data_IF_298362042355
#
_entry.id   IF_298362042355
#
_cell.length_a   1.000
_cell.length_b   1.000
_cell.length_c   1.000
_cell.angle_alpha   90.00
_cell.angle_beta   90.00
_cell.angle_gamma   90.00
#
_symmetry.space_group_name_H-M   'P 1'
#
loop_
_entity.id
_entity.type
_entity.pdbx_description
1 polymer ?
#
# COMPACT_ATOMS: atom_id res chain seq x y z
N UNK A 1 -30.67 -21.53 10.75
CA UNK A 1 -30.74 -20.92 9.70
C UNK A 1 -31.79 -20.27 8.53
N UNK A 2 -31.36 -19.16 8.62
CA UNK A 2 -32.13 -17.73 7.87
C UNK A 2 -32.06 -17.48 6.44
N UNK A 3 -32.64 -17.68 5.51
CA UNK A 3 -32.39 -17.12 4.58
C UNK A 3 -32.95 -15.83 3.82
N UNK A 4 -31.89 -14.81 3.70
CA UNK A 4 -32.23 -13.95 2.75
C UNK A 4 -32.22 -13.77 0.92
N UNK A 5 -33.14 -14.16 0.24
CA UNK A 5 -33.27 -14.13 -1.29
C UNK A 5 -33.41 -12.88 -1.66
N UNK A 6 -32.37 -11.92 -2.91
CA UNK A 6 -32.39 -10.96 -3.24
C UNK A 6 -32.60 -11.06 -4.70
N UNK A 7 -33.82 -10.50 -5.22
CA UNK A 7 -33.25 -10.24 -7.47
C UNK A 7 -32.57 -8.81 -7.59
N UNK A 8 -31.81 -9.30 -8.90
CA UNK A 8 -31.25 -7.96 -9.47
C UNK A 8 -32.14 -6.84 -9.26
N UNK A 9 -30.87 -6.00 -8.65
CA UNK A 9 -31.69 -4.61 -8.07
C UNK A 9 -32.11 -4.47 -6.93
N UNK A 10 -31.54 -5.46 -6.40
CA UNK A 10 -31.62 -5.69 -4.59
C UNK A 10 -32.95 -5.66 -3.78
N UNK A 11 -34.01 -5.79 -4.79
CA UNK A 11 -35.15 -6.22 -3.71
C UNK A 11 -35.37 -7.22 -3.19
N UNK A 12 -35.78 -7.72 -2.17
CA UNK A 12 -36.24 -9.13 -1.04
C UNK A 12 -37.51 -9.97 -2.23
N UNK A 13 -36.85 -11.39 -2.64
CA UNK A 13 -38.07 -12.24 -2.73
C UNK A 13 -38.55 -13.07 -2.07
N UNK A 14 -37.60 -13.46 -1.18
CA UNK A 14 -37.70 -14.20 0.25
C UNK A 14 -36.95 -13.86 1.71
N UNK A 15 -37.57 -13.74 2.77
CA UNK A 15 -36.70 -13.77 3.82
C UNK A 15 -37.66 -15.00 4.87
N UNK A 16 -36.77 -16.10 5.16
CA UNK A 16 -37.35 -17.11 6.00
C UNK A 16 -36.08 -17.67 7.02
N UNK A 17 -36.97 -18.78 7.36
CA UNK A 17 -36.51 -20.20 7.94
C UNK A 17 -36.28 -20.95 6.89
N UNK A 18 -35.50 -21.86 6.62
CA UNK A 18 -35.27 -22.39 5.20
C UNK A 18 -35.70 -23.74 5.59
N UNK A 19 -36.02 -24.11 7.03
CA UNK A 19 -36.52 -25.73 7.47
C UNK A 19 -35.86 -26.74 7.07
N UNK A 20 -36.22 -27.92 7.93
CA UNK A 20 -35.29 -29.23 7.18
C UNK A 20 -35.42 -29.38 6.05
N UNK A 21 -33.89 -29.73 5.00
CA UNK A 21 -33.94 -29.95 3.58
C UNK A 21 -34.19 -28.66 3.00
N UNK A 22 -34.59 -27.45 3.33
CA UNK A 22 -34.77 -26.28 2.61
C UNK A 22 -36.21 -26.78 2.48
N UNK A 23 -37.24 -27.06 3.18
CA UNK A 23 -38.29 -27.46 2.92
C UNK A 23 -39.30 -26.25 2.76
N UNK A 24 -39.53 -25.35 3.79
CA UNK A 24 -40.29 -23.83 3.81
C UNK A 24 -39.61 -23.07 3.02
N UNK A 25 -38.51 -23.26 2.09
CA UNK A 25 -38.12 -22.20 1.14
C UNK A 25 -39.07 -23.16 -0.56
N UNK A 26 -38.68 -24.08 -0.30
CA UNK A 26 -39.64 -24.85 -1.52
C UNK A 26 -40.76 -24.69 -1.23
N UNK A 27 -41.54 -24.98 -0.38
CA UNK A 27 -43.19 -24.67 0.02
C UNK A 27 -43.59 -23.23 -0.51
N UNK A 28 -42.53 -22.23 -0.25
CA UNK A 28 -42.89 -20.98 -0.63
C UNK A 28 -42.75 -20.81 -2.00
N UNK A 29 -42.39 -21.48 -3.00
CA UNK A 29 -41.93 -20.76 -3.88
C UNK A 29 -42.95 -21.95 -5.39
N UNK A 30 -43.07 -22.73 -4.81
CA UNK A 30 -44.06 -23.61 -4.93
C UNK A 30 -45.58 -23.27 -4.88
N UNK A 31 -45.52 -22.65 -3.89
CA UNK A 31 -46.89 -21.64 -3.55
C UNK A 31 -47.44 -20.79 -4.59
N UNK A 32 -46.85 -20.17 -5.42
CA UNK A 32 -46.47 -19.61 -6.69
C UNK A 32 -47.43 -20.08 -7.71
N UNK A 33 -48.62 -19.43 -8.01
CA UNK A 33 -48.95 -19.93 -9.27
C UNK A 33 -47.61 -20.14 -10.55
N UNK A 34 -47.94 -21.39 -11.14
CA UNK A 34 -46.83 -21.59 -12.42
C UNK A 34 -45.88 -21.72 -12.05
N UNK A 35 -45.05 -21.68 -10.97
CA UNK A 35 -43.72 -22.13 -10.54
C UNK A 35 -43.94 -23.74 -10.40
N UNK A 36 -43.07 -24.67 -11.67
CA UNK A 36 -42.65 -26.06 -11.45
C UNK A 36 -42.29 -26.43 -10.25
N UNK A 37 -42.95 -27.77 -9.53
CA UNK A 37 -42.20 -28.13 -8.84
C UNK A 37 -41.34 -28.85 -7.92
N UNK A 38 -40.25 -28.70 -7.29
CA UNK A 38 -38.72 -29.30 -7.25
C UNK A 38 -38.51 -31.00 -7.53
N UNK A 39 -37.53 -31.19 -8.57
CA UNK A 39 -37.64 -32.51 -9.02
C UNK A 39 -36.73 -33.54 -7.87
N UNK A 40 -37.68 -35.17 -7.41
CA UNK A 40 -36.57 -35.46 -6.27
C UNK A 40 -34.87 -35.40 -6.94
N UNK A 41 -34.66 -35.30 -5.63
CA UNK A 41 -32.99 -35.35 -5.33
C UNK A 41 -31.94 -33.80 -6.05
N UNK A 42 -33.08 -33.01 -6.43
CA UNK A 42 -32.47 -31.93 -7.56
C UNK A 42 -32.15 -31.02 -5.81
N UNK A 43 -31.01 -30.20 -6.08
CA UNK A 43 -30.52 -29.31 -5.26
C UNK A 43 -31.60 -28.08 -4.89
N UNK A 44 -31.73 -27.76 -4.03
CA UNK A 44 -33.29 -26.83 -3.83
C UNK A 44 -32.40 -25.17 -3.91
N UNK A 45 -30.78 -25.05 -3.54
CA UNK A 45 -30.55 -23.85 -3.84
C UNK A 45 -30.50 -23.40 -5.25
N UNK A 46 -30.19 -24.49 -5.94
CA UNK A 46 -30.32 -24.26 -7.77
C UNK A 46 -31.46 -23.97 -8.26
N UNK A 47 -32.25 -25.45 -7.69
CA UNK A 47 -34.23 -24.95 -8.16
C UNK A 47 -34.64 -23.50 -7.83
N UNK A 48 -33.88 -22.76 -6.70
CA UNK A 48 -34.65 -21.85 -6.09
C UNK A 48 -33.85 -20.26 -7.29
N UNK A 49 -32.90 -20.12 -7.58
CA UNK A 49 -32.68 -18.94 -8.36
C UNK A 49 -33.17 -19.43 -10.03
N UNK A 50 -33.32 -20.70 -10.59
CA UNK A 50 -34.10 -20.90 -11.51
C UNK A 50 -35.37 -20.31 -11.57
N UNK A 51 -35.99 -20.67 -10.75
CA UNK A 51 -37.43 -20.45 -10.75
C UNK A 51 -37.71 -18.90 -10.19
N UNK A 52 -36.40 -17.98 -9.48
CA UNK A 52 -36.99 -16.58 -8.92
C UNK A 52 -35.98 -16.27 -10.21
N UNK A 53 -35.50 -16.69 -11.26
CA UNK A 53 -35.00 -15.98 -12.50
C UNK A 53 -35.62 -14.74 -13.09
N UNK A 54 -35.06 -14.21 -14.08
CA UNK A 54 -35.46 -12.58 -14.77
C UNK A 54 -36.26 -13.49 -16.10
N UNK A 55 -35.95 -14.72 -16.47
CA UNK A 55 -36.56 -15.71 -17.19
C UNK A 55 -38.57 -15.96 -16.76
N UNK A 56 -37.58 -16.27 -15.51
CA UNK A 56 -38.75 -16.88 -14.64
C UNK A 56 -39.68 -15.74 -14.42
N UNK A 57 -39.82 -14.53 -14.21
CA UNK A 57 -40.90 -13.41 -14.27
C UNK A 57 -40.87 -12.91 -15.34
N UNK A 58 -40.93 -12.99 -16.26
CA UNK A 58 -41.18 -12.92 -17.56
C UNK A 58 -41.79 -13.86 -18.18
N UNK A 59 -41.62 -14.93 -17.80
CA UNK A 59 -42.64 -16.50 -17.61
C UNK A 59 -44.38 -15.97 -17.37
N UNK A 60 -43.72 -16.19 -16.30
CA UNK A 60 -44.79 -15.90 -15.25
C UNK A 60 -45.95 -14.35 -15.56
N UNK A 61 -45.40 -13.43 -15.98
CA UNK A 61 -45.91 -12.10 -16.22
C UNK A 61 -45.98 -11.76 -14.68
N UNK A 62 -45.56 -11.87 -13.92
CA UNK A 62 -45.10 -11.19 -12.45
C UNK A 62 -43.81 -10.65 -12.06
N UNK A 63 -43.66 -9.80 -10.76
CA UNK A 63 -42.57 -9.65 -10.36
C UNK A 63 -42.63 -10.18 -8.80
N UNK A 64 -41.57 -11.03 -8.98
CA UNK A 64 -41.41 -11.87 -7.55
C UNK A 64 -41.32 -10.70 -5.80
N UNK A 65 -40.83 -9.90 -5.86
CA UNK A 65 -40.66 -8.57 -5.28
C UNK A 65 -42.03 -8.35 -4.96
N UNK A 66 -42.85 -7.73 -5.41
CA UNK A 66 -44.62 -7.47 -5.01
C UNK A 66 -45.24 -8.67 -4.50
N UNK A 67 -44.68 -9.70 -5.15
CA UNK A 67 -45.66 -10.94 -4.53
C UNK A 67 -45.26 -11.27 -3.46
N UNK A 68 -43.85 -10.94 -2.84
CA UNK A 68 -43.09 -10.95 -1.50
C UNK A 68 -43.95 -10.24 -0.70
N UNK A 69 -44.00 -8.77 -1.13
CA UNK A 69 -44.61 -7.65 -0.24
C UNK A 69 -45.55 -8.07 0.19
N UNK A 70 -46.85 -9.06 -0.67
CA UNK A 70 -47.86 -9.05 -0.30
C UNK A 70 -48.28 -10.24 0.32
N UNK A 71 -47.29 -11.00 0.28
CA UNK A 71 -47.38 -12.40 0.96
C UNK A 71 -47.60 -12.21 2.76
N UNK A 72 -47.94 -13.42 3.32
CA UNK A 72 -47.92 -13.50 4.58
C UNK A 72 -46.62 -13.31 5.62
N UNK A 73 -45.52 -14.36 4.37
CA UNK A 73 -44.34 -14.43 5.14
C UNK A 73 -43.88 -13.01 5.37
N UNK A 74 -43.90 -11.45 4.61
CA UNK A 74 -43.62 -10.52 4.60
C UNK A 74 -44.11 -9.97 5.83
N UNK A 75 -45.49 -9.95 5.82
CA UNK A 75 -46.32 -9.83 7.48
C UNK A 75 -45.70 -10.40 8.44
N UNK A 76 -45.53 -11.43 8.58
CA UNK A 76 -44.68 -12.00 10.16
C UNK A 76 -43.60 -11.83 9.87
N UNK A 77 -42.68 -11.38 8.61
CA UNK A 77 -41.10 -10.80 9.03
C UNK A 77 -41.37 -9.06 9.69
N UNK A 78 -42.22 -8.56 9.30
CA UNK A 78 -42.52 -7.08 9.34
C UNK A 78 -42.98 -6.97 10.95
N UNK A 79 -43.75 -8.24 11.46
CA UNK A 79 -44.29 -8.43 12.96
C UNK A 79 -43.01 -8.54 13.68
N UNK A 80 -42.25 -9.76 13.11
CA UNK A 80 -41.25 -9.97 14.18
C UNK A 80 -39.79 -8.93 14.07
N UNK A 81 -39.93 -8.04 13.27
CA UNK A 81 -38.66 -7.29 12.95
C UNK A 81 -39.54 -5.91 14.48
N UNK A 82 -40.63 -5.46 14.13
CA UNK A 82 -40.95 -4.49 15.53
C UNK A 82 -40.89 -5.14 16.87
N UNK A 83 -41.33 -6.38 17.10
CA UNK A 83 -40.85 -7.09 17.92
C UNK A 83 -39.72 -7.13 18.93
N UNK A 84 -38.36 -7.52 17.80
CA UNK A 84 -36.95 -7.20 18.06
C UNK A 84 -36.52 -5.98 17.83
N UNK A 85 -37.04 -4.87 17.45
CA UNK A 85 -36.66 -3.44 17.48
C UNK A 85 -36.72 -3.07 18.82
N UNK A 86 -37.51 -3.94 19.81
CA UNK A 86 -38.24 -3.17 21.04
C UNK A 86 -37.05 -4.24 22.15
N UNK A 87 -36.14 -3.10 22.63
CA UNK A 87 -35.19 -3.95 23.71
C UNK A 87 -35.62 -4.46 24.81
N UNK A 88 -35.48 -5.70 25.60
CA UNK A 88 -36.03 -6.43 26.69
C UNK A 88 -36.20 -5.32 28.10
N UNK A 89 -37.17 -5.54 28.50
CA UNK A 89 -37.25 -4.40 29.84
C UNK A 89 -35.94 -4.78 30.79
N UNK A 90 -35.05 -3.81 30.90
CA UNK A 90 -33.82 -4.55 31.96
C UNK A 90 -32.28 -4.31 31.54
N UNK A 91 -32.62 -4.38 29.82
CA UNK A 91 -31.81 -4.76 29.03
C UNK A 91 -30.59 -3.18 28.43
N UNK A 92 -29.15 -2.66 28.51
CA UNK A 92 -28.96 -1.83 27.99
C UNK A 92 -28.09 -1.95 26.83
N UNK A 93 -28.01 -1.20 26.39
CA UNK A 93 -27.33 -1.17 24.52
C UNK A 93 -26.15 -1.26 24.70
N UNK A 94 -25.53 -2.74 24.06
CA UNK A 94 -24.54 -2.98 23.60
C UNK A 94 -23.28 -1.73 23.40
N UNK A 95 -22.70 -1.40 24.27
CA UNK A 95 -21.47 -0.17 24.44
C UNK A 95 -20.24 -0.58 24.52
N UNK A 96 -19.07 -0.16 23.44
CA UNK A 96 -18.09 -0.42 23.30
C UNK A 96 -17.21 0.95 23.58
N UNK A 97 -16.22 1.05 24.31
CA UNK A 97 -15.46 2.38 24.53
C UNK A 97 -14.63 2.67 23.96
N UNK A 98 -14.22 1.91 22.88
CA UNK A 98 -13.28 2.09 22.02
C UNK A 98 -14.01 1.30 20.63
N UNK A 99 -13.15 1.86 19.53
CA UNK A 99 -13.34 0.93 18.14
C UNK A 99 -12.52 -0.23 18.08
N UNK A 100 -11.37 0.05 18.47
CA UNK A 100 -10.15 -0.92 18.53
C UNK A 100 -10.25 -2.11 19.64
N UNK A 101 -9.89 -3.28 19.45
CA UNK A 101 -9.72 -4.08 20.66
C UNK A 101 -8.65 -3.51 21.33
N UNK A 102 -7.76 -3.38 21.04
CA UNK A 102 -5.98 -3.55 21.33
C UNK A 102 -5.85 -1.73 21.52
N UNK A 103 -4.65 -1.34 22.31
CA UNK A 103 -4.44 0.21 22.86
C UNK A 103 -3.22 0.36 20.78
N UNK A 104 -3.02 1.37 20.79
CA UNK A 104 -2.48 1.90 19.67
C UNK A 104 -1.00 1.60 19.75
N UNK A 105 -0.42 1.13 20.59
CA UNK A 105 0.86 0.33 21.13
C UNK A 105 0.58 -0.88 20.54
N UNK A 106 0.04 -1.53 20.97
CA UNK A 106 -0.76 -2.83 20.88
C UNK A 106 -0.81 -3.12 19.39
N UNK A 107 -1.33 -2.37 19.02
CA UNK A 107 -2.00 -2.40 17.02
C UNK A 107 -0.34 -2.26 16.27
N UNK A 108 0.60 -1.10 17.26
CA UNK A 108 1.78 -1.04 16.16
C UNK A 108 3.15 -2.34 16.62
N UNK A 109 2.86 -3.07 17.38
CA UNK A 109 4.15 -4.14 17.67
C UNK A 109 3.34 -5.43 16.84
N UNK A 110 1.71 -5.07 16.96
CA UNK A 110 1.37 -6.32 15.35
C UNK A 110 1.37 -5.99 14.04
N UNK A 111 1.12 -5.01 13.75
CA UNK A 111 1.44 -4.40 12.77
C UNK A 111 3.25 -4.60 12.08
N UNK A 112 4.02 -4.28 13.64
CA UNK A 112 5.42 -4.30 12.88
C UNK A 112 6.05 -5.70 12.61
N UNK A 113 5.65 -6.92 13.84
CA UNK A 113 5.52 -8.11 14.04
C UNK A 113 5.25 -8.51 12.14
N UNK A 114 4.15 -8.58 12.13
CA UNK A 114 3.36 -8.35 10.52
C UNK A 114 4.35 -8.05 9.53
N UNK A 115 5.06 -6.96 9.52
CA UNK A 115 5.50 -6.63 8.26
C UNK A 115 7.05 -7.16 8.42
N UNK A 116 8.04 -7.10 9.56
CA UNK A 116 8.71 -8.29 9.69
C UNK A 116 9.05 -9.49 9.47
N UNK A 117 7.69 -10.27 9.38
CA UNK A 117 7.83 -11.72 8.91
C UNK A 117 7.14 -11.50 7.64
N UNK A 118 6.67 -10.70 7.01
CA UNK A 118 6.48 -10.31 6.10
C UNK A 118 7.86 -10.22 4.76
N UNK A 119 8.55 -9.33 5.25
CA UNK A 119 9.67 -8.88 4.67
C UNK A 119 11.10 -10.04 4.55
N UNK A 120 10.84 -10.79 5.69
CA UNK A 120 11.63 -12.02 5.91
C UNK A 120 11.57 -13.44 4.72
N UNK A 121 9.95 -13.44 5.07
CA UNK A 121 9.32 -14.42 4.50
C UNK A 121 9.22 -14.23 2.62
N UNK A 122 9.17 -13.27 2.36
CA UNK A 122 9.35 -12.90 0.55
C UNK A 122 10.60 -12.23 0.76
N UNK A 123 11.91 -12.84 -0.04
CA UNK A 123 13.16 -12.16 0.01
C UNK A 123 13.34 -11.09 -1.38
N UNK A 124 12.24 -11.53 -2.19
CA UNK A 124 12.74 -11.18 -3.83
C UNK A 124 13.14 -9.65 -3.87
N UNK A 125 11.89 -8.92 -2.82
CA UNK A 125 11.97 -7.44 -2.96
C UNK A 125 13.47 -6.75 -2.16
N UNK A 126 13.89 -7.22 -1.25
CA UNK A 126 15.17 -6.87 -0.39
C UNK A 126 16.25 -7.62 -1.28
N UNK A 127 16.12 -8.73 -1.89
CA UNK A 127 17.23 -9.59 -2.57
C UNK A 127 17.54 -8.78 -4.08
N UNK A 128 16.69 -8.09 -4.79
CA UNK A 128 16.73 -7.32 -5.82
C UNK A 128 17.29 -6.15 -5.39
N UNK A 129 16.88 -5.07 -4.50
CA UNK A 129 17.44 -4.01 -3.96
C UNK A 129 18.71 -4.22 -3.67
N UNK A 130 18.89 -5.31 -3.06
CA UNK A 130 20.58 -5.38 -2.58
C UNK A 130 21.53 -5.87 -3.74
N UNK A 131 21.32 -6.47 -4.79
CA UNK A 131 21.82 -7.21 -5.41
C UNK A 131 22.15 -6.08 -6.83
N UNK A 132 20.87 -5.09 -6.65
CA UNK A 132 21.57 -4.25 -7.38
C UNK A 132 22.61 -2.73 -7.25
N UNK A 133 22.65 -2.87 -5.52
CA UNK A 133 23.14 -1.50 -5.15
C UNK A 133 24.87 -2.72 -4.95
N UNK A 134 25.17 -3.72 -5.18
CA UNK A 134 25.88 -4.47 -4.87
C UNK A 134 26.71 -3.96 -6.37
N UNK A 135 25.96 -4.39 -7.26
CA UNK A 135 26.28 -4.27 -8.32
C UNK A 135 26.67 -2.99 -9.27
N UNK A 136 26.07 -2.33 -8.51
CA UNK A 136 26.02 -0.28 -8.69
C UNK A 136 27.40 -0.09 -7.85
N UNK A 137 27.52 -0.11 -6.90
CA UNK A 137 28.64 -0.18 -6.28
C UNK A 137 30.19 -0.41 -6.54
N UNK A 138 30.25 -1.76 -7.30
CA UNK A 138 31.11 -2.44 -7.80
C UNK A 138 32.09 -1.48 -9.23
N UNK A 139 31.03 -1.34 -9.80
CA UNK A 139 30.79 -1.06 -11.29
C UNK A 139 31.38 0.60 -10.49
N UNK A 140 30.71 1.34 -10.11
CA UNK A 140 31.50 2.95 -9.64
C UNK A 140 32.65 3.05 -9.22
N UNK A 141 32.92 1.69 -7.74
CA UNK A 141 34.12 1.62 -7.24
C UNK A 141 35.44 1.18 -8.62
N UNK A 142 34.96 0.30 -9.52
CA UNK A 142 35.71 0.03 -11.20
C UNK A 142 36.43 0.87 -11.68
N UNK A 143 35.26 1.78 -11.98
CA UNK A 143 35.58 2.91 -12.91
C UNK A 143 35.87 4.18 -12.62
N UNK A 144 36.41 4.76 -11.21
CA UNK A 144 37.04 5.48 -10.53
C UNK A 144 37.91 4.58 -9.40
N UNK A 145 38.76 3.54 -9.82
CA UNK A 145 39.77 2.80 -8.96
C UNK A 145 40.75 3.69 -8.70
N UNK A 146 40.94 3.63 -7.53
CA UNK A 146 42.64 4.67 -6.85
C UNK A 146 42.49 6.21 -7.14
N UNK A 147 41.09 6.46 -7.76
CA UNK A 147 41.04 8.15 -7.89
C UNK A 147 41.47 8.78 -6.54
N UNK A 148 41.36 8.02 -5.72
CA UNK A 148 41.49 9.15 -4.26
C UNK A 148 43.00 9.60 -4.38
N UNK A 149 43.57 9.04 -4.63
CA UNK A 149 45.38 9.19 -4.81
C UNK A 149 45.58 10.97 -5.51
N UNK A 150 45.01 11.08 -6.45
CA UNK A 150 45.08 12.07 -7.75
C UNK A 150 44.00 12.95 -7.57
N UNK A 151 43.69 13.70 -6.67
CA UNK A 151 42.98 14.82 -6.46
C UNK A 151 43.24 16.40 -6.92
N UNK A 152 44.19 16.42 -7.55
CA UNK A 152 44.75 17.51 -7.09
C UNK A 152 44.20 18.94 -8.75
N UNK A 153 43.70 17.60 -9.71
CA UNK A 153 42.88 18.79 -10.45
C UNK A 153 41.40 19.17 -10.31
N UNK A 154 40.66 19.85 -10.49
CA UNK A 154 39.47 20.67 -10.27
C UNK A 154 38.56 20.05 -10.87
N UNK A 155 39.17 19.48 -12.71
CA UNK A 155 38.47 18.55 -13.37
C UNK A 155 38.28 17.64 -12.79
N UNK A 156 39.06 16.60 -12.34
CA UNK A 156 38.65 15.49 -11.96
C UNK A 156 38.25 15.50 -10.11
N UNK A 157 37.84 16.19 -9.41
CA UNK A 157 37.06 16.22 -8.64
C UNK A 157 35.68 16.46 -9.00
N UNK A 158 35.31 18.08 -9.77
CA UNK A 158 33.79 17.52 -10.45
C UNK A 158 33.08 16.36 -10.78
N UNK A 159 34.08 15.40 -11.72
CA UNK A 159 33.94 14.36 -12.62
C UNK A 159 33.75 13.12 -11.29
N UNK A 160 34.40 13.36 -10.54
CA UNK A 160 34.33 12.18 -9.24
C UNK A 160 32.59 12.35 -8.59
N UNK A 161 32.81 13.97 -8.15
CA UNK A 161 31.28 14.38 -7.26
C UNK A 161 30.58 13.86 -8.09
N UNK A 162 30.18 14.24 -9.29
CA UNK A 162 29.35 13.82 -10.44
C UNK A 162 28.80 12.97 -10.69
N UNK A 163 29.81 11.49 -10.76
CA UNK A 163 29.45 10.45 -10.83
C UNK A 163 29.12 9.98 -9.29
N UNK A 164 29.36 10.07 -8.53
CA UNK A 164 29.25 10.07 -7.13
C UNK A 164 27.12 10.22 -6.79
N UNK A 165 26.86 11.57 -7.01
CA UNK A 165 26.24 11.75 -7.02
C UNK A 165 25.13 11.05 -8.15
N UNK A 166 25.28 10.73 -9.36
CA UNK A 166 24.55 10.23 -10.23
C UNK A 166 24.26 8.59 -9.71
N UNK A 167 25.75 8.22 -9.30
CA UNK A 167 25.26 6.39 -8.93
C UNK A 167 24.38 6.24 -7.38
N UNK A 168 24.51 7.46 -6.32
CA UNK A 168 23.16 7.78 -5.41
C UNK A 168 22.05 7.87 -6.21
N UNK A 169 21.75 8.41 -6.92
CA UNK A 169 20.63 9.07 -7.79
C UNK A 169 19.71 7.72 -8.52
N UNK A 170 20.56 7.35 -8.84
CA UNK A 170 20.52 5.99 -9.84
C UNK A 170 20.04 4.74 -8.84
N UNK A 171 20.91 4.32 -8.03
CA UNK A 171 20.46 3.40 -6.81
C UNK A 171 19.25 3.83 -6.01
N UNK A 172 19.15 4.91 -5.78
CA UNK A 172 17.60 5.83 -5.09
C UNK A 172 16.86 5.63 -5.80
N UNK A 173 16.81 5.56 -7.16
CA UNK A 173 15.63 5.49 -8.23
C UNK A 173 15.20 4.29 -8.13
N UNK A 174 16.16 2.85 -7.98
CA UNK A 174 15.33 1.41 -8.05
C UNK A 174 15.13 0.97 -6.84
N UNK A 175 15.64 1.84 -6.06
CA UNK A 175 15.07 1.61 -4.46
C UNK A 175 13.56 2.07 -4.30
N UNK A 176 13.15 3.16 -5.03
CA UNK A 176 11.34 3.70 -5.24
C UNK A 176 11.44 2.55 -5.86
N UNK A 177 11.48 2.29 -7.39
CA UNK A 177 10.69 1.58 -8.13
C UNK A 177 10.56 0.08 -7.87
N UNK A 178 11.24 -0.64 -6.85
CA UNK A 178 11.15 -1.88 -6.18
C UNK A 178 10.47 -1.50 -4.88
N UNK A 179 9.91 -0.54 -4.63
CA UNK A 179 8.99 -0.40 -3.34
C UNK A 179 7.66 -0.49 -4.07
N UNK A 180 7.48 0.46 -4.90
CA UNK A 180 6.56 0.75 -5.54
C UNK A 180 5.32 -0.38 -5.48
N UNK A 181 5.71 -1.64 -6.31
CA UNK A 181 4.89 -3.05 -6.00
C UNK A 181 4.56 -3.30 -5.21
N UNK A 182 5.42 -3.83 -4.31
CA UNK A 182 5.27 -3.99 -2.70
C UNK A 182 4.36 -3.25 -1.68
N UNK A 183 4.68 -2.45 -1.72
CA UNK A 183 3.43 -1.17 -0.98
C UNK A 183 2.03 -0.96 -1.50
N UNK A 184 1.92 -1.58 -3.49
CA UNK A 184 0.36 -1.49 -3.48
C UNK A 184 0.11 -2.89 -3.63
N UNK A 185 0.59 -4.00 -3.21
CA UNK A 185 0.01 -5.07 -2.73
C UNK A 185 -0.28 -5.00 -1.52
N UNK A 186 0.36 -4.63 -0.63
CA UNK A 186 0.20 -4.93 0.70
C UNK A 186 -1.03 -3.63 0.84
N UNK A 187 -1.12 -2.30 0.56
CA UNK A 187 -2.72 -1.81 0.50
C UNK A 187 -3.80 -2.48 0.52
N UNK A 188 -3.83 -3.40 -0.71
CA UNK A 188 -5.19 -4.16 -1.01
C UNK A 188 -5.80 -5.09 0.27
N UNK A 189 -4.59 -5.54 0.80
CA UNK A 189 -4.61 -6.26 2.69
C UNK A 189 -5.05 -5.02 3.21
N UNK A 190 -4.10 -4.42 3.79
CA UNK A 190 -4.37 -3.03 4.63
C UNK A 190 -6.08 -2.59 4.29
N UNK A 191 -6.63 -2.36 3.33
CA UNK A 191 -8.00 -2.01 3.06
C UNK A 191 -9.33 -3.09 3.85
N UNK A 192 -8.80 -3.79 3.52
CA UNK A 192 -9.62 -5.47 3.66
C UNK A 192 -9.41 -5.58 5.26
N UNK A 193 -8.18 -5.10 5.54
CA UNK A 193 -7.80 -5.34 7.37
C UNK A 193 -8.37 -4.61 8.14
N UNK A 194 -8.23 -3.02 7.38
CA UNK A 194 -8.95 -1.53 8.34
C UNK A 194 -10.61 -2.08 7.58
N UNK A 195 -11.47 -2.30 6.78
CA UNK A 195 -12.62 -2.38 7.08
C UNK A 195 -13.18 -3.60 7.68
N UNK A 196 -12.86 -4.40 8.46
CA UNK A 196 -12.88 -5.50 8.85
C UNK A 196 -12.66 -5.11 11.16
N UNK A 197 -11.98 -3.58 10.79
CA UNK A 197 -11.65 -2.97 11.99
C UNK A 197 -11.04 -3.75 13.11
N UNK A 198 -9.57 -4.08 12.67
CA UNK A 198 -8.32 -4.76 12.92
C UNK A 198 -7.77 -4.11 13.79
N UNK A 199 -7.50 -2.81 13.06
CA UNK A 199 -6.40 -2.04 13.51
C UNK A 199 -6.54 -0.71 12.98
N UNK A 200 -5.98 0.69 13.18
CA UNK A 200 -5.56 2.16 12.71
C UNK A 200 -5.28 1.99 12.16
N UNK A 201 -4.94 3.02 10.84
CA UNK A 201 -4.61 3.54 9.64
C UNK A 201 -3.00 4.13 10.36
N UNK A 202 -3.16 4.29 11.57
CA UNK A 202 -1.74 5.39 12.01
C UNK A 202 -0.25 4.36 12.80
N UNK A 203 -1.36 3.26 13.46
CA UNK A 203 -0.07 1.80 13.60
C UNK A 203 0.41 1.49 12.60
N UNK A 204 -0.32 1.06 11.65
CA UNK A 204 0.12 0.62 10.18
C UNK A 204 1.38 0.99 9.41
N UNK A 205 1.25 2.75 9.47
CA UNK A 205 2.10 3.61 8.43
C UNK A 205 3.32 3.58 8.97
N UNK A 206 3.05 3.83 10.84
CA UNK A 206 4.86 3.82 11.37
C UNK A 206 5.31 2.52 11.09
N UNK A 207 4.87 1.34 11.47
CA UNK A 207 5.02 0.29 11.23
C UNK A 207 6.03 -0.22 10.05
N UNK A 208 5.28 0.42 8.97
CA UNK A 208 6.04 0.47 7.52
C UNK A 208 7.10 1.37 7.50
N UNK A 209 6.88 2.19 8.16
CA UNK A 209 8.42 2.87 7.79
C UNK A 209 9.53 2.43 8.44
N UNK A 210 9.27 2.23 9.94
CA UNK A 210 10.47 1.66 10.94
C UNK A 210 10.91 0.12 10.60
N UNK A 211 10.11 -0.68 9.11
CA UNK A 211 10.93 -1.86 9.09
C UNK A 211 11.76 -1.38 7.67
N UNK A 212 11.77 -0.19 7.12
CA UNK A 212 12.73 -0.08 6.08
C UNK A 212 14.18 0.50 7.09
N UNK A 213 13.85 0.84 7.93
CA UNK A 213 15.40 1.40 8.10
C UNK A 213 16.51 0.35 8.07
N UNK A 214 16.29 -0.91 9.09
CA UNK A 214 17.06 -2.16 9.33
C UNK A 214 17.86 -2.38 7.46
N UNK A 215 16.71 -2.56 7.25
CA UNK A 215 17.35 -2.75 5.42
C UNK A 215 17.90 -1.93 4.77
N UNK A 216 17.54 -0.20 4.89
CA UNK A 216 18.22 -0.13 4.14
C UNK A 216 19.68 0.21 4.32
N UNK A 217 19.85 0.45 6.09
CA UNK A 217 21.38 0.48 6.98
C UNK A 217 22.08 -1.00 6.54
N UNK A 218 22.00 -1.40 6.21
CA UNK A 218 22.51 -3.22 5.67
C UNK A 218 23.22 -2.59 4.01
N UNK A 219 21.99 -2.18 3.58
CA UNK A 219 22.07 -1.54 1.99
C UNK A 219 23.41 -0.47 1.86
N UNK A 220 23.38 0.36 2.64
CA UNK A 220 24.27 1.33 2.66
C UNK A 220 25.52 0.88 3.57
N UNK A 221 25.61 0.47 4.35
CA UNK A 221 26.73 -0.29 4.93
C UNK A 221 27.73 -0.64 3.85
N UNK A 222 27.22 -1.94 3.02
CA UNK A 222 28.27 -2.23 2.27
C UNK A 222 28.57 -1.89 1.05
N UNK A 223 27.43 -0.13 0.73
CA UNK A 223 27.52 0.39 -0.34
C UNK A 223 28.90 0.91 -0.06
N UNK A 224 28.65 1.73 0.76
CA UNK A 224 30.17 2.87 1.20
C UNK A 224 31.24 2.37 1.38
N UNK A 225 31.08 1.32 1.70
CA UNK A 225 32.55 0.36 2.24
C UNK A 225 32.96 -0.46 1.05
N UNK A 226 32.36 -0.42 -0.10
CA UNK A 226 32.79 -0.57 -1.68
C UNK A 226 33.07 0.09 -2.09
N UNK A 227 32.21 1.28 -2.09
CA UNK A 227 33.01 2.85 -2.98
C UNK A 227 34.22 3.13 -2.35
N UNK A 228 33.98 3.57 -0.99
CA UNK A 228 35.27 4.24 -0.33
C UNK A 228 36.69 3.20 -0.01
N UNK A 229 36.41 1.85 -0.38
CA UNK A 229 37.83 1.39 -0.54
C UNK A 229 37.65 1.17 -1.53
N UNK A 230 37.36 1.03 -2.72
CA UNK A 230 37.99 1.40 -4.23
C UNK A 230 38.64 2.37 -4.91
N UNK A 231 37.51 3.14 -4.72
CA UNK A 231 38.32 4.78 -5.19
C UNK A 231 39.58 5.28 -4.14
N UNK A 232 39.74 4.73 -2.86
CA UNK A 232 41.01 4.93 -1.94
C UNK A 232 40.54 6.49 -1.31
N UNK A 233 39.47 6.61 -1.09
CA UNK A 233 39.27 7.73 -0.11
C UNK A 233 40.04 8.11 0.90
N UNK A 234 40.75 9.02 1.98
CA UNK A 234 41.74 9.18 2.36
C UNK A 234 40.66 8.54 4.02
N UNK A 235 41.10 7.32 4.62
CA UNK A 235 41.07 6.83 5.61
C UNK A 235 40.71 7.67 6.88
N UNK A 236 39.72 8.70 7.30
CA UNK A 236 39.45 9.15 8.57
C UNK A 236 37.99 9.19 8.46
N UNK A 237 37.77 8.22 10.32
CA UNK A 237 36.41 8.32 10.90
C UNK A 237 35.23 9.25 10.25
N UNK A 238 35.98 10.81 10.66
CA UNK A 238 34.86 11.81 10.27
C UNK A 238 34.16 11.75 8.78
N UNK A 239 35.43 11.44 7.90
CA UNK A 239 34.79 11.51 6.47
C UNK A 239 34.22 10.30 5.97
N UNK A 240 34.56 8.96 6.48
CA UNK A 240 33.58 8.05 6.16
C UNK A 240 31.91 7.83 6.63
N UNK A 241 31.97 8.52 7.89
CA UNK A 241 30.42 8.73 8.78
C UNK A 241 29.72 9.63 8.24
N UNK A 242 30.88 10.62 7.25
CA UNK A 242 29.70 11.57 6.68
C UNK A 242 29.67 10.99 5.53
N UNK A 243 29.97 10.50 4.76
CA UNK A 243 29.88 9.75 3.39
C UNK A 243 28.59 8.44 3.62
N UNK A 244 28.67 8.02 4.72
CA UNK A 244 27.66 7.03 5.39
C UNK A 244 26.37 7.56 5.65
N UNK A 245 26.87 8.67 6.36
CA UNK A 245 25.15 9.43 6.98
C UNK A 245 24.50 10.06 5.86
N UNK A 246 25.30 10.57 4.91
CA UNK A 246 24.76 11.23 3.42
C UNK A 246 24.01 10.25 2.52
N UNK A 247 24.77 8.96 2.08
CA UNK A 247 24.30 7.84 1.39
C UNK A 247 22.85 7.26 2.14
N UNK A 248 23.45 6.89 3.64
CA UNK A 248 22.00 6.50 4.18
C UNK A 248 20.06 7.17 4.20
N UNK A 249 20.65 8.45 4.15
CA UNK A 249 19.22 9.24 4.43
C UNK A 249 19.08 9.62 2.75
N UNK A 250 20.03 9.70 1.67
CA UNK A 250 19.23 9.67 0.73
C UNK A 250 18.72 8.50 -0.01
N UNK A 251 19.38 6.86 0.57
CA UNK A 251 18.69 5.86 0.05
C UNK A 251 17.10 6.07 0.79
N UNK A 252 17.42 6.02 2.34
CA UNK A 252 16.03 6.14 3.16
C UNK A 252 14.95 7.38 2.19
N UNK A 253 15.14 8.25 1.55
CA UNK A 253 14.51 9.26 1.04
C UNK A 253 13.84 8.78 -0.43
N UNK A 254 14.61 8.07 -1.13
CA UNK A 254 13.92 7.64 -2.36
C UNK A 254 13.10 6.82 -2.09
N UNK A 255 13.50 5.74 -0.80
CA UNK A 255 12.84 4.19 -0.39
C UNK A 255 11.09 4.96 0.13
N UNK A 256 11.03 6.23 1.00
CA UNK A 256 10.00 6.47 1.67
C UNK A 256 8.98 7.10 0.39
N UNK A 257 10.00 8.04 -0.32
CA UNK A 257 9.17 9.10 -1.55
C UNK A 257 8.64 7.77 -2.52
N UNK A 258 8.97 6.77 -2.65
CA UNK A 258 8.43 5.72 -3.19
C UNK A 258 7.40 4.77 -2.88
N UNK A 259 7.09 4.95 -1.36
CA UNK A 259 5.55 4.57 -0.41
C UNK A 259 4.47 5.40 -0.58
N UNK A 260 5.22 7.28 -0.76
CA UNK A 260 4.77 8.38 -0.78
C UNK A 260 3.68 8.14 -2.02
N UNK A 261 4.48 7.96 -3.54
CA UNK A 261 3.67 8.00 -4.51
C UNK A 261 3.02 6.75 -4.55
N UNK A 262 2.84 5.50 -4.18
CA UNK A 262 1.55 4.77 -4.04
C UNK A 262 0.73 5.04 -3.14
N UNK A 263 0.69 6.05 -2.22
CA UNK A 263 -0.12 6.39 -1.29
C UNK A 263 -1.25 7.09 -2.11
N UNK A 264 -0.62 8.03 -2.74
CA UNK A 264 -1.33 9.27 -3.34
C UNK A 264 -1.97 8.74 -5.00
N UNK A 265 -1.14 7.55 -5.46
CA UNK A 265 -1.64 7.18 -6.81
C UNK A 265 -2.89 5.83 -6.20
N UNK A 266 -3.46 5.75 -8.10
CA UNK A 266 -4.67 4.73 -7.56
C UNK A 266 -4.06 3.57 -8.03
N UNK A 267 -2.77 3.17 -8.78
CA UNK A 267 -1.57 2.52 -9.09
C UNK A 267 -0.46 2.29 -9.18
N UNK A 268 0.39 1.70 -9.21
CA UNK A 268 1.73 1.53 -8.66
C UNK A 268 2.78 2.19 -10.42
N UNK A 269 1.90 1.42 -12.17
CA UNK A 269 2.22 2.25 -12.73
C UNK A 269 2.51 3.65 -12.75
N UNK A 270 1.06 4.18 -12.60
CA UNK A 270 1.25 5.47 -11.98
C UNK A 270 1.70 6.12 -11.44
N UNK A 271 1.95 5.47 -10.27
CA UNK A 271 3.36 5.86 -9.34
C UNK A 271 4.55 6.09 -10.00
N UNK A 272 5.05 5.18 -10.50
CA UNK A 272 6.20 5.39 -11.31
C UNK A 272 6.46 6.54 -11.96
N UNK A 273 5.01 6.97 -13.05
CA UNK A 273 5.47 7.70 -13.71
C UNK A 273 5.56 9.30 -12.65
N UNK A 274 5.04 9.43 -11.70
CA UNK A 274 4.43 10.54 -11.05
C UNK A 274 6.18 10.80 -10.44
N UNK A 275 6.81 9.73 -9.86
CA UNK A 275 8.17 9.34 -9.65
C UNK A 275 9.24 10.20 -10.20
N UNK A 276 8.66 9.59 -11.48
CA UNK A 276 10.04 9.67 -12.62
C UNK A 276 10.04 11.23 -12.87
N UNK A 277 8.46 11.81 -12.79
CA UNK A 277 8.95 13.26 -13.45
C UNK A 277 9.20 13.90 -12.36
N UNK A 278 8.89 14.23 -11.24
CA UNK A 278 9.71 14.54 -9.94
C UNK A 278 11.10 14.67 -10.34
N UNK A 279 11.75 13.08 -10.13
CA UNK A 279 13.10 13.08 -9.86
C UNK A 279 13.68 13.91 -11.29
N UNK A 280 12.79 13.51 -12.75
CA UNK A 280 13.65 14.57 -13.59
C UNK A 280 13.58 15.91 -13.37
N UNK A 281 13.04 16.84 -12.84
CA UNK A 281 12.79 17.95 -11.94
C UNK A 281 14.06 18.07 -10.72
N UNK A 282 14.05 17.06 -9.53
CA UNK A 282 15.04 17.30 -8.91
C UNK A 282 16.35 17.47 -9.50
N UNK A 283 16.53 16.36 -10.44
CA UNK A 283 17.72 16.73 -10.91
C UNK A 283 18.37 17.88 -11.68
N UNK A 284 17.04 18.49 -12.33
CA UNK A 284 17.62 19.63 -12.63
C UNK A 284 18.09 20.78 -12.32
N UNK A 285 17.58 20.59 -10.78
CA UNK A 285 17.52 21.88 -10.44
C UNK A 285 18.32 21.63 -9.10
N UNK A 286 19.37 20.47 -8.95
CA UNK A 286 19.70 19.62 -8.03
C UNK A 286 21.38 20.56 -7.67
N UNK A 287 21.57 21.63 -8.95
CA UNK A 287 23.20 22.18 -8.74
C UNK A 287 23.54 21.94 -9.16
N UNK A 288 23.91 20.71 -10.02
CA UNK A 288 24.77 19.71 -10.95
C UNK A 288 24.49 20.34 -12.53
N UNK A 289 23.39 20.28 -13.07
CA UNK A 289 23.14 20.98 -14.37
C UNK A 289 22.87 21.65 -14.86
N UNK A 290 22.48 22.82 -13.50
CA UNK A 290 22.99 24.14 -13.92
C UNK A 290 23.28 24.63 -12.48
N UNK A 291 24.52 25.75 -12.74
CA UNK A 291 25.64 25.98 -12.07
C UNK A 291 25.06 27.34 -11.29
N UNK A 292 24.91 27.13 -10.15
CA UNK A 292 24.86 28.90 -9.26
C UNK A 292 25.21 30.08 -9.95
N UNK A 293 24.27 30.91 -10.54
CA UNK A 293 25.03 32.22 -10.70
C UNK A 293 25.91 33.06 -9.94
N UNK A 294 27.19 32.95 -10.07
CA UNK A 294 28.33 33.36 -8.68
C UNK A 294 27.74 35.03 -8.73
N UNK A 295 27.37 35.16 -7.01
CA UNK A 295 27.10 36.67 -6.74
C UNK A 295 28.29 37.24 -7.61
N UNK A 296 27.96 38.35 -8.54
CA UNK A 296 28.58 39.19 -8.40
C UNK A 296 28.23 40.19 -7.36
N UNK A 297 29.58 41.16 -7.36
CA UNK A 297 29.16 41.97 -6.03
C UNK A 297 28.20 42.72 -5.86
N UNK A 298 27.61 42.97 -6.91
CA UNK A 298 26.70 43.95 -7.24
C UNK A 298 25.07 43.48 -7.60
N UNK A 299 24.21 42.98 -6.68
CA UNK A 299 22.84 42.73 -7.46
C UNK A 299 22.08 41.32 -6.44
N UNK A 300 20.89 41.90 -6.06
CA UNK A 300 20.46 41.06 -5.23
C UNK A 300 19.75 39.99 -5.53
N UNK A 301 19.79 39.42 -4.82
CA UNK A 301 19.26 37.66 -4.99
C UNK A 301 17.70 37.70 -4.92
N UNK A 302 17.91 37.32 -6.14
CA UNK A 302 15.96 36.19 -6.62
C UNK A 302 15.93 34.74 -5.93
N UNK A 303 16.57 34.38 -5.10
CA UNK A 303 16.41 32.98 -4.91
C UNK A 303 15.53 32.26 -4.25
N UNK A 304 14.99 31.06 -5.50
CA UNK A 304 13.77 30.41 -4.61
C UNK A 304 14.60 29.80 -3.23
N UNK A 305 13.43 29.14 -2.48
CA UNK A 305 13.59 28.92 -0.98
C UNK A 305 13.78 27.68 -1.07
N UNK A 306 13.82 26.77 -1.87
CA UNK A 306 14.13 25.45 -2.52
C UNK A 306 14.74 25.07 -1.94
N UNK A 307 17.04 25.60 -2.54
CA UNK A 307 17.76 25.90 -2.93
C UNK A 307 18.81 25.92 -1.82
N UNK A 308 17.90 26.50 -0.54
CA UNK A 308 18.62 27.08 0.64
C UNK A 308 19.10 25.79 1.52
N UNK A 309 18.31 24.58 1.58
CA UNK A 309 18.78 23.33 2.45
C UNK A 309 19.45 22.71 2.13
N UNK A 310 19.38 22.83 0.51
CA UNK A 310 20.67 21.34 0.36
C UNK A 310 22.05 22.36 0.21
N UNK A 311 22.08 23.13 0.47
CA UNK A 311 23.61 23.82 0.25
C UNK A 311 24.58 24.20 1.53
N UNK A 312 24.00 24.04 2.84
CA UNK A 312 25.01 23.98 3.80
C UNK A 312 25.49 22.57 4.10
N UNK A 313 24.64 21.36 3.49
CA UNK A 313 25.52 20.26 4.17
C UNK A 313 27.00 19.75 2.99
N UNK A 314 27.10 20.23 2.26
CA UNK A 314 28.19 19.52 1.49
C UNK A 314 29.04 21.19 0.63
N UNK A 315 29.24 22.11 1.39
CA UNK A 315 29.79 23.04 2.20
C UNK A 315 30.76 23.75 2.72
N UNK A 316 31.72 22.63 3.12
CA UNK A 316 32.64 22.28 4.07
C UNK A 316 33.64 21.75 4.48
#
# INVERSE_FOLDING_TARGET
>A
MRLLLLKRGGQVIYSGKLGRNSQKMTEYFEAIPGVPKIKDKYNPATWMLEVSSVAAEVRLSMDFADYYRTSDLYKQNKVLVSQLSRPEPGTSDLYFPTEYSQSIIGQFKACLWKHWLTYWRSPDYNLVRFSFTLFTALLLGSIFWKIGTNMGDANTLRMVIGAMYTAVMFVGINNCATVQPIVSIERTVFYRERAAGMYSALPYAIAQVVMEIPYVFVQTSYYTLIVYAMMSFQWTAVKFFWFFFVSYFSFLYFTYYGMMTVSISPNHEVAGIFAAAFYSLFNLFSGFFIPRPVKSPNGGSGTTGFAHWHGQCMGS
#
